data_IF_163155850023
#
_entry.id   IF_163155850023
#
_cell.length_a   1.000
_cell.length_b   1.000
_cell.length_c   1.000
_cell.angle_alpha   90.00
_cell.angle_beta   90.00
_cell.angle_gamma   90.00
#
_symmetry.space_group_name_H-M   'P 1'
#
loop_
_entity.id
_entity.type
_entity.pdbx_description
1 polymer ?
#
# COMPACT_ATOMS: atom_id res chain seq x y z
N UNK A 1 -17.92 34.82 -23.97
CA UNK A 1 -17.14 32.99 -25.03
C UNK A 1 -16.72 33.12 -23.96
N UNK A 2 -16.96 31.97 -23.01
CA UNK A 2 -16.69 30.91 -21.77
C UNK A 2 -15.70 30.21 -22.21
N UNK A 3 -14.26 30.21 -21.86
CA UNK A 3 -13.43 29.37 -21.74
C UNK A 3 -13.83 28.37 -21.04
N UNK A 4 -14.24 27.51 -21.21
CA UNK A 4 -14.32 26.28 -20.83
C UNK A 4 -13.23 25.16 -21.35
N UNK A 5 -12.62 25.21 -20.23
CA UNK A 5 -11.08 24.44 -19.95
C UNK A 5 -12.03 22.90 -19.77
N UNK A 6 -11.53 22.05 -20.43
CA UNK A 6 -11.67 20.76 -20.37
C UNK A 6 -11.68 20.17 -18.91
N UNK A 7 -12.59 19.59 -17.92
CA UNK A 7 -12.65 19.17 -16.47
C UNK A 7 -12.21 17.85 -17.21
N UNK A 8 -10.55 18.09 -16.86
CA UNK A 8 -10.00 16.27 -16.87
C UNK A 8 -11.11 15.71 -16.62
N UNK A 9 -11.48 14.57 -17.28
CA UNK A 9 -12.26 13.45 -17.12
C UNK A 9 -11.33 12.57 -15.71
N UNK A 10 -11.98 12.40 -14.49
CA UNK A 10 -11.23 12.22 -13.52
C UNK A 10 -12.20 10.43 -14.19
N UNK A 11 -11.30 9.99 -14.20
CA UNK A 11 -11.32 8.00 -14.45
C UNK A 11 -11.28 7.22 -12.93
N UNK A 12 -12.72 6.51 -12.96
CA UNK A 12 -12.80 6.27 -11.66
C UNK A 12 -12.84 4.77 -11.41
N UNK A 13 -11.64 4.11 -11.29
CA UNK A 13 -11.60 2.57 -11.03
C UNK A 13 -10.80 2.09 -10.47
N UNK A 14 -11.53 0.20 -9.66
CA UNK A 14 -10.56 -0.26 -9.05
C UNK A 14 -10.00 -1.15 -10.08
N UNK A 15 -8.87 -1.29 -9.94
CA UNK A 15 -7.84 -2.41 -11.09
C UNK A 15 -6.83 -3.14 -9.97
N UNK A 16 -7.24 -4.39 -10.40
CA UNK A 16 -6.89 -5.63 -9.80
C UNK A 16 -5.81 -6.67 -10.61
N UNK A 17 -5.06 -7.22 -9.98
CA UNK A 17 -4.34 -8.45 -10.46
C UNK A 17 -4.78 -9.70 -10.03
N UNK A 18 -4.99 -10.74 -10.78
CA UNK A 18 -5.65 -11.20 -10.66
C UNK A 18 -5.39 -12.94 -11.38
N UNK A 19 -5.27 -13.95 -10.63
CA UNK A 19 -4.92 -15.48 -11.03
C UNK A 19 -6.37 -16.23 -11.79
N UNK A 20 -6.90 -17.16 -12.86
CA UNK A 20 -7.84 -17.54 -12.85
C UNK A 20 -7.16 -18.36 -14.23
N UNK A 21 -8.06 -19.77 -13.99
CA UNK A 21 -7.23 -20.94 -14.64
C UNK A 21 -5.61 -20.90 -15.00
N UNK A 22 -5.25 -20.62 -14.11
CA UNK A 22 -3.45 -21.03 -14.06
C UNK A 22 -3.18 -19.77 -14.89
N UNK A 23 -3.80 -18.45 -15.23
CA UNK A 23 -3.25 -17.38 -16.12
C UNK A 23 -3.05 -16.24 -14.89
N UNK A 24 -2.17 -15.34 -14.68
CA UNK A 24 -2.08 -13.93 -14.30
C UNK A 24 -2.73 -13.10 -15.34
N UNK A 25 -3.35 -11.81 -15.06
CA UNK A 25 -4.19 -10.84 -15.49
C UNK A 25 -3.96 -9.96 -14.88
N UNK A 26 -4.28 -8.83 -15.44
CA UNK A 26 -5.00 -7.53 -14.47
C UNK A 26 -6.24 -7.44 -15.23
N UNK A 27 -7.64 -6.93 -14.23
CA UNK A 27 -8.69 -6.71 -14.46
C UNK A 27 -9.22 -5.62 -13.15
N UNK A 28 -10.35 -5.13 -14.16
CA UNK A 28 -11.11 -4.08 -13.57
C UNK A 28 -12.02 -4.44 -12.63
N UNK A 29 -12.08 -4.34 -11.75
CA UNK A 29 -12.90 -4.33 -10.60
C UNK A 29 -14.41 -4.03 -10.73
N UNK A 30 -15.47 -4.57 -10.94
CA UNK A 30 -16.77 -4.25 -10.77
C UNK A 30 -18.00 -4.78 -9.60
N UNK A 31 -18.90 -4.30 -9.84
CA UNK A 31 -20.00 -5.02 -8.68
C UNK A 31 -20.54 -6.51 -8.65
N UNK A 32 -20.52 -6.62 -10.42
CA UNK A 32 -20.73 -8.52 -11.11
C UNK A 32 -19.47 -9.36 -11.27
N UNK A 33 -18.39 -8.53 -11.17
CA UNK A 33 -17.18 -9.45 -10.95
C UNK A 33 -15.49 -8.59 -11.62
N UNK A 34 -14.86 -9.73 -12.05
CA UNK A 34 -13.57 -8.95 -12.82
C UNK A 34 -13.90 -8.57 -14.23
N UNK A 35 -13.15 -8.10 -14.73
CA UNK A 35 -13.33 -7.36 -16.34
C UNK A 35 -11.98 -7.52 -16.74
N UNK A 36 -11.68 -8.72 -17.56
CA UNK A 36 -10.40 -9.12 -17.86
C UNK A 36 -10.30 -7.96 -18.88
N UNK A 37 -8.56 -7.27 -18.32
CA UNK A 37 -7.64 -6.26 -19.48
C UNK A 37 -6.52 -6.55 -20.14
N UNK A 38 -6.44 -7.94 -20.70
CA UNK A 38 -5.36 -8.16 -21.02
C UNK A 38 -5.05 -8.00 -22.51
N UNK A 39 -6.01 -7.17 -23.48
CA UNK A 39 -6.46 -6.55 -24.24
C UNK A 39 -5.70 -5.42 -24.44
N UNK A 40 -5.32 -4.54 -23.16
CA UNK A 40 -5.26 -3.46 -22.81
C UNK A 40 -3.55 -3.22 -22.10
N UNK A 41 -3.34 -4.08 -21.32
CA UNK A 41 -1.89 -4.29 -21.43
C UNK A 41 -1.67 -5.72 -20.69
N UNK A 42 -0.10 -6.13 -20.75
CA UNK A 42 0.30 -7.73 -20.23
C UNK A 42 0.50 -7.69 -18.15
N UNK A 43 0.78 -6.08 -17.86
CA UNK A 43 0.90 -6.27 -16.71
C UNK A 43 0.47 -4.90 -15.85
N UNK A 44 0.06 -4.74 -14.93
CA UNK A 44 -0.19 -3.55 -13.83
C UNK A 44 0.92 -2.31 -14.57
N UNK A 45 2.00 -2.34 -14.38
CA UNK A 45 3.24 -1.29 -14.14
C UNK A 45 2.87 -0.88 -15.79
N UNK A 46 2.57 -1.94 -16.94
CA UNK A 46 2.60 -1.44 -18.18
C UNK A 46 1.45 -0.63 -18.52
N UNK A 47 0.53 -0.97 -17.78
CA UNK A 47 -1.35 -0.07 -17.64
C UNK A 47 -0.52 1.43 -17.15
N UNK A 48 -0.06 1.42 -15.90
CA UNK A 48 0.30 2.54 -15.39
C UNK A 48 1.20 3.20 -16.56
N UNK A 49 2.06 2.82 -16.82
CA UNK A 49 2.80 3.75 -17.92
C UNK A 49 2.28 3.96 -18.92
N UNK A 50 1.19 3.80 -19.11
CA UNK A 50 0.08 4.39 -20.65
C UNK A 50 -0.41 5.41 -20.23
N UNK A 51 -0.69 5.87 -19.08
CA UNK A 51 -1.37 6.87 -18.27
C UNK A 51 -2.66 6.66 -18.48
N UNK A 52 -3.05 8.13 -18.66
CA UNK A 52 -4.46 8.40 -19.24
C UNK A 52 -5.22 7.49 -20.30
N UNK A 53 -4.47 7.31 -21.56
CA UNK A 53 -4.69 6.51 -22.57
C UNK A 53 -4.97 5.44 -22.34
N UNK A 54 -4.08 4.69 -21.60
CA UNK A 54 -4.43 3.03 -20.98
C UNK A 54 -5.89 3.11 -20.21
N UNK A 55 -6.07 3.92 -19.54
CA UNK A 55 -7.00 4.17 -18.50
C UNK A 55 -8.33 4.35 -19.57
N UNK A 56 -8.23 5.58 -20.75
CA UNK A 56 -9.61 5.25 -21.52
C UNK A 56 -9.59 4.01 -21.88
N UNK A 57 -8.88 3.51 -22.62
CA UNK A 57 -9.13 2.36 -23.38
C UNK A 57 -9.45 1.25 -22.05
N UNK A 58 -9.01 0.88 -21.08
CA UNK A 58 -10.37 0.32 -19.90
C UNK A 58 -11.33 0.76 -19.34
N UNK A 59 -11.85 1.84 -20.05
CA UNK A 59 -13.37 2.20 -19.65
C UNK A 59 -14.19 1.75 -20.86
N UNK A 60 -13.33 1.96 -22.33
CA UNK A 60 -13.87 0.90 -23.31
C UNK A 60 -14.42 -0.36 -23.04
N UNK A 61 -13.17 -0.54 -22.82
CA UNK A 61 -13.43 -2.50 -22.41
C UNK A 61 -14.45 -2.87 -21.59
N UNK A 62 -14.51 -2.33 -20.54
CA UNK A 62 -15.44 -2.35 -19.45
C UNK A 62 -16.69 -2.01 -19.48
N UNK A 63 -17.38 -1.16 -20.53
CA UNK A 63 -18.47 -0.86 -21.35
C UNK A 63 -19.07 -1.74 -22.03
N UNK A 64 -18.23 -2.73 -22.78
CA UNK A 64 -18.98 -3.95 -23.20
C UNK A 64 -18.19 -5.88 -23.14
N UNK A 65 -17.26 -5.21 -21.88
CA UNK A 65 -17.04 -7.02 -21.77
C UNK A 65 -17.85 -7.57 -20.41
N UNK A 66 -17.96 -9.09 -20.53
CA UNK A 66 -18.50 -9.61 -19.54
C UNK A 66 -17.62 -9.73 -18.34
N UNK A 67 -17.83 -9.64 -17.22
CA UNK A 67 -17.18 -10.16 -15.93
C UNK A 67 -16.79 -11.04 -15.36
N UNK A 68 -15.89 -11.79 -15.39
CA UNK A 68 -15.61 -13.15 -14.33
C UNK A 68 -16.06 -13.03 -13.03
N UNK A 69 -16.65 -13.96 -12.67
CA UNK A 69 -17.11 -14.13 -11.20
C UNK A 69 -16.32 -13.75 -10.26
N UNK A 70 -16.41 -12.67 -9.05
CA UNK A 70 -15.37 -12.87 -8.32
C UNK A 70 -14.50 -14.18 -7.33
N UNK A 71 -15.74 -14.87 -7.12
CA UNK A 71 -15.54 -15.93 -6.49
C UNK A 71 -14.74 -17.18 -7.62
N UNK A 72 -14.64 -16.81 -9.14
CA UNK A 72 -14.02 -17.89 -9.72
C UNK A 72 -12.46 -17.11 -9.84
N UNK A 73 -11.63 -16.40 -9.23
CA UNK A 73 -10.69 -15.62 -9.52
C UNK A 73 -10.00 -15.44 -7.93
N UNK A 74 -8.82 -16.04 -7.62
CA UNK A 74 -7.47 -15.12 -6.86
C UNK A 74 -7.41 -14.23 -6.97
N UNK A 75 -7.25 -13.03 -6.30
CA UNK A 75 -6.71 -11.59 -5.90
C UNK A 75 -5.18 -12.01 -5.68
N UNK A 76 -4.31 -11.32 -6.17
CA UNK A 76 -2.78 -11.03 -6.19
C UNK A 76 -2.80 -9.58 -5.42
N UNK A 77 -1.49 -8.82 -5.38
CA UNK A 77 -0.69 -7.93 -5.02
C UNK A 77 -1.07 -6.91 -6.19
N UNK A 78 -1.31 -6.00 -6.69
CA UNK A 78 -2.02 -4.97 -7.76
C UNK A 78 -0.96 -5.39 -8.79
N UNK A 79 0.19 -4.66 -7.92
CA UNK A 79 1.61 -5.11 -8.39
C UNK A 79 2.65 -5.91 -8.09
N UNK A 80 2.28 -7.36 -8.38
CA UNK A 80 3.00 -8.80 -7.12
C UNK A 80 4.17 -8.27 -7.81
N UNK A 81 4.83 -8.15 -8.65
CA UNK A 81 6.49 -7.78 -9.11
C UNK A 81 6.64 -6.66 -9.08
N UNK A 82 6.95 -5.88 -8.23
CA UNK A 82 7.69 -4.16 -8.37
C UNK A 82 8.82 -4.49 -9.14
N UNK A 83 9.02 -3.16 -9.59
CA UNK A 83 10.87 -3.42 -10.43
C UNK A 83 11.57 -2.58 -9.43
N UNK A 84 11.35 -2.32 -8.53
CA UNK A 84 12.05 -2.08 -7.51
C UNK A 84 11.70 -1.85 -5.67
N UNK A 85 12.15 -2.06 -4.83
CA UNK A 85 11.87 -2.08 -3.16
C UNK A 85 10.63 -1.16 -3.25
N UNK A 86 9.85 -1.66 -2.15
CA UNK A 86 8.84 -0.60 -1.86
C UNK A 86 9.48 0.77 -1.17
N UNK A 87 9.24 1.53 -1.34
CA UNK A 87 9.78 3.10 -0.41
C UNK A 87 8.83 3.19 0.85
N UNK A 88 9.23 2.94 1.76
CA UNK A 88 8.64 3.31 2.90
C UNK A 88 9.04 4.67 3.95
N UNK A 89 8.00 4.99 4.87
CA UNK A 89 8.30 6.34 5.42
C UNK A 89 7.65 5.37 6.89
N UNK A 90 8.69 6.02 7.68
CA UNK A 90 8.44 5.85 9.20
C UNK A 90 8.08 7.09 10.36
N UNK A 91 7.76 6.99 10.97
CA UNK A 91 7.09 7.66 11.91
C UNK A 91 6.54 9.45 11.75
N UNK A 92 5.61 8.74 10.25
CA UNK A 92 4.33 9.79 9.90
C UNK A 92 3.48 9.90 10.23
N UNK A 93 2.89 9.69 11.33
CA UNK A 93 2.27 9.93 12.24
C UNK A 93 2.36 10.16 13.74
N UNK A 94 1.94 11.53 14.31
CA UNK A 94 2.74 12.27 15.13
C UNK A 94 2.26 11.01 16.67
N UNK A 95 1.25 10.71 16.76
CA UNK A 95 0.65 9.53 17.74
C UNK A 95 1.09 8.51 17.83
N UNK A 96 1.63 7.36 16.42
CA UNK A 96 2.43 6.56 16.40
C UNK A 96 4.21 7.14 16.69
N UNK A 97 4.85 7.73 16.42
CA UNK A 97 5.73 8.45 16.76
C UNK A 97 5.76 8.34 18.19
N UNK A 98 5.05 9.10 19.11
CA UNK A 98 5.13 9.23 20.47
C UNK A 98 4.88 7.87 21.16
N UNK A 99 4.20 6.95 20.72
CA UNK A 99 3.95 5.85 20.97
C UNK A 99 5.26 4.67 21.18
N UNK A 100 5.93 4.86 20.05
CA UNK A 100 7.16 4.25 19.82
C UNK A 100 8.01 4.83 20.58
N UNK A 101 8.22 5.81 21.08
CA UNK A 101 9.15 6.42 21.94
C UNK A 101 9.23 6.22 23.44
N UNK A 102 7.67 6.11 23.95
CA UNK A 102 7.01 5.89 25.02
C UNK A 102 7.34 4.40 25.50
N UNK A 103 7.10 3.48 23.96
CA UNK A 103 7.34 2.11 24.27
C UNK A 103 8.51 1.37 24.50
N UNK A 104 9.83 2.60 23.98
CA UNK A 104 11.18 1.96 24.14
C UNK A 104 11.77 2.62 24.86
N UNK A 105 10.92 3.69 26.21
CA UNK A 105 11.63 4.36 27.34
C UNK A 105 12.21 5.54 26.72
N UNK A 106 12.25 5.93 25.56
CA UNK A 106 13.16 7.15 25.02
C UNK A 106 12.28 8.60 25.31
N UNK A 107 13.21 9.76 25.06
CA UNK A 107 12.50 10.89 24.61
C UNK A 107 11.93 11.37 23.75
N UNK A 108 10.66 11.83 23.26
CA UNK A 108 10.20 12.26 21.92
C UNK A 108 10.63 13.04 21.39
N UNK A 109 11.52 12.34 20.32
CA UNK A 109 12.14 13.53 19.57
C UNK A 109 11.41 13.80 17.98
N UNK A 110 11.07 15.42 17.55
CA UNK A 110 10.98 16.13 16.59
C UNK A 110 11.44 15.44 15.09
N UNK A 111 10.96 15.04 14.68
CA UNK A 111 10.91 14.63 13.37
C UNK A 111 10.96 15.55 12.46
N UNK A 112 11.88 16.38 11.98
CA UNK A 112 12.54 17.45 10.87
C UNK A 112 12.35 16.67 9.77
N UNK A 113 12.56 15.56 9.23
CA UNK A 113 12.59 15.04 8.05
C UNK A 113 12.10 13.99 7.86
N UNK A 114 11.68 13.09 6.68
CA UNK A 114 10.81 11.87 6.65
C UNK A 114 11.88 11.05 6.83
N UNK A 115 11.50 9.97 7.50
CA UNK A 115 12.12 8.86 7.93
C UNK A 115 12.38 7.45 7.06
N UNK A 116 13.19 7.67 5.65
CA UNK A 116 13.03 7.14 4.42
C UNK A 116 13.62 5.77 4.74
N UNK A 117 12.89 4.35 4.32
CA UNK A 117 13.68 3.46 4.47
C UNK A 117 12.85 2.36 3.39
N UNK A 118 13.14 1.30 2.85
CA UNK A 118 12.92 0.06 1.70
C UNK A 118 12.41 -1.03 2.31
N UNK A 119 11.56 -1.95 1.72
CA UNK A 119 11.42 -3.41 1.69
C UNK A 119 11.65 -3.64 0.58
N UNK A 120 11.74 -5.06 0.71
CA UNK A 120 12.19 -5.74 -0.58
C UNK A 120 11.13 -6.04 -1.52
N UNK A 121 11.16 -6.81 -2.70
CA UNK A 121 10.55 -7.12 -3.68
C UNK A 121 9.89 -8.49 -3.11
N UNK A 122 10.60 -8.98 -3.03
CA UNK A 122 10.36 -10.58 -2.45
C UNK A 122 9.27 -10.71 -1.39
N UNK A 123 9.33 -9.64 -0.50
CA UNK A 123 8.13 -9.20 0.83
C UNK A 123 6.94 -8.92 0.44
N UNK A 124 6.67 -8.79 -1.17
CA UNK A 124 5.13 -8.30 -1.42
C UNK A 124 4.60 -9.49 -1.57
N UNK A 125 3.14 -9.18 -0.79
CA UNK A 125 2.24 -10.85 -0.71
C UNK A 125 1.09 -9.79 -1.15
N UNK A 126 0.28 -11.44 -1.85
CA UNK A 126 -1.75 -10.60 -2.27
C UNK A 126 -1.85 -10.33 -1.07
N UNK A 127 -3.64 -9.63 -0.80
CA UNK A 127 -4.64 -8.92 -0.28
C UNK A 127 -4.82 -10.19 0.96
N UNK A 128 -5.35 -11.77 0.32
CA UNK A 128 -5.47 -12.78 1.49
C UNK A 128 -4.64 -13.88 1.60
N UNK A 129 -3.44 -13.76 0.82
CA UNK A 129 -2.40 -14.63 1.09
C UNK A 129 -1.95 -14.81 2.32
N UNK A 130 -1.23 -16.06 3.16
CA UNK A 130 -1.09 -16.78 4.64
C UNK A 130 0.25 -15.35 4.18
N UNK A 131 0.72 -14.73 5.55
CA UNK A 131 2.25 -14.55 6.14
C UNK A 131 3.00 -15.06 6.83
N UNK A 132 4.13 -15.96 5.97
CA UNK A 132 4.84 -16.85 6.79
C UNK A 132 5.75 -16.16 8.27
N UNK A 133 5.44 -17.17 8.96
CA UNK A 133 5.93 -17.11 10.59
C UNK A 133 7.51 -17.92 10.71
N UNK A 134 8.34 -17.40 10.98
CA UNK A 134 9.07 -18.64 11.31
C UNK A 134 9.71 -18.32 12.87
N UNK A 135 9.73 -18.56 13.58
CA UNK A 135 9.64 -18.35 15.23
C UNK A 135 11.35 -18.42 15.44
N UNK A 136 12.74 -19.16 14.71
CA UNK A 136 13.92 -19.48 14.98
C UNK A 136 14.39 -17.29 13.65
N UNK A 137 13.33 -17.26 13.12
CA UNK A 137 13.79 -15.94 12.43
C UNK A 137 13.43 -14.94 13.63
N UNK A 138 12.19 -14.36 13.81
CA UNK A 138 11.75 -13.91 14.76
C UNK A 138 10.28 -13.83 15.33
N UNK A 139 10.22 -14.08 16.79
CA UNK A 139 9.19 -13.91 17.25
C UNK A 139 8.15 -12.37 17.59
N UNK A 140 8.69 -11.87 16.94
CA UNK A 140 8.34 -10.51 17.25
C UNK A 140 7.75 -9.61 16.54
N UNK A 141 6.45 -10.54 15.83
CA UNK A 141 5.95 -10.15 14.46
C UNK A 141 4.88 -9.35 14.89
N UNK A 142 4.42 -7.85 13.91
CA UNK A 142 3.85 -7.07 14.32
C UNK A 142 3.33 -6.39 13.08
N UNK A 143 2.17 -5.20 12.81
CA UNK A 143 1.06 -5.16 12.19
C UNK A 143 1.36 -3.26 12.16
N UNK A 144 1.19 -3.23 10.53
CA UNK A 144 0.88 -1.59 10.43
C UNK A 144 0.31 -0.98 9.07
N UNK A 145 -1.01 -0.99 9.25
CA UNK A 145 -1.91 -0.41 8.16
C UNK A 145 -1.43 0.55 8.02
N UNK A 146 -1.62 0.99 6.35
CA UNK A 146 -1.18 1.83 5.80
C UNK A 146 -1.68 1.90 4.36
N UNK A 147 -1.89 3.36 4.33
CA UNK A 147 -2.28 3.77 2.71
C UNK A 147 -0.92 3.97 2.25
N UNK A 148 -1.21 3.56 0.87
CA UNK A 148 0.11 3.07 0.20
C UNK A 148 0.09 4.08 -1.55
N UNK A 149 0.71 4.94 -1.55
CA UNK A 149 0.58 5.67 -3.15
C UNK A 149 0.86 5.05 -4.08
N UNK A 150 0.75 5.04 -5.70
CA UNK A 150 1.18 4.36 -6.99
C UNK A 150 1.71 5.33 -7.67
N UNK A 151 2.74 5.51 -8.21
CA UNK A 151 3.35 6.24 -8.30
C UNK A 151 3.43 6.16 -10.04
N UNK A 152 2.54 6.78 -11.01
CA UNK A 152 1.69 7.19 -12.22
C UNK A 152 2.54 7.64 -13.52
N UNK A 153 3.74 8.29 -12.91
CA UNK A 153 4.69 8.58 -14.07
C UNK A 153 6.03 9.32 -13.51
N UNK A 154 7.18 9.29 -15.13
CA UNK A 154 8.47 9.10 -14.42
C UNK A 154 8.28 10.82 -13.38
N UNK A 155 9.07 11.25 -12.74
CA UNK A 155 9.66 11.94 -12.02
C UNK A 155 10.73 12.06 -11.08
N UNK A 156 11.36 13.69 -11.06
CA UNK A 156 12.66 14.04 -10.45
C UNK A 156 12.81 14.92 -10.05
N UNK A 157 13.02 15.61 -8.55
CA UNK A 157 13.17 17.09 -8.25
C UNK A 157 11.71 17.50 -8.47
N UNK A 158 10.70 16.75 -7.70
CA UNK A 158 9.25 17.77 -8.44
C UNK A 158 9.07 18.64 -7.62
N UNK A 159 7.68 19.19 -8.02
CA UNK A 159 7.56 20.44 -6.88
C UNK A 159 6.22 19.86 -6.65
N UNK A 160 5.92 20.58 -5.39
CA UNK A 160 4.43 20.29 -4.67
C UNK A 160 3.45 19.26 -6.03
N UNK A 161 3.52 20.54 -6.94
CA UNK A 161 2.12 20.15 -8.08
C UNK A 161 2.26 19.10 -8.45
N UNK A 162 3.92 18.87 -9.52
CA UNK A 162 3.94 17.91 -10.45
C UNK A 162 4.38 16.53 -9.11
N UNK A 163 4.12 16.58 -7.81
CA UNK A 163 4.58 15.46 -6.77
C UNK A 163 2.77 15.38 -6.82
N UNK A 164 1.78 15.64 -6.44
CA UNK A 164 0.55 15.50 -6.36
C UNK A 164 -0.15 14.91 -8.03
N UNK A 165 -0.26 15.67 -9.13
CA UNK A 165 -0.36 15.15 -10.89
C UNK A 165 0.08 13.45 -10.96
N UNK A 166 1.79 13.24 -10.35
CA UNK A 166 2.10 12.11 -10.10
C UNK A 166 1.67 10.60 -9.99
N UNK A 167 0.51 11.47 -8.46
CA UNK A 167 -0.05 10.02 -8.11
C UNK A 167 -1.05 9.46 -9.04
N UNK A 168 -0.77 8.09 -9.56
CA UNK A 168 -1.51 7.20 -10.22
C UNK A 168 -2.77 7.04 -9.34
N UNK A 169 -2.84 6.48 -8.47
CA UNK A 169 -3.96 5.94 -7.45
C UNK A 169 -3.48 5.39 -5.76
N UNK A 170 -3.82 4.71 -5.12
CA UNK A 170 -4.08 4.34 -4.06
C UNK A 170 -4.34 2.76 -3.87
N UNK A 171 -4.02 2.28 -2.80
CA UNK A 171 -3.57 0.70 -1.93
C UNK A 171 -3.83 0.42 -0.69
N UNK A 172 -4.19 -0.25 0.36
CA UNK A 172 -3.79 -0.88 1.13
C UNK A 172 -2.53 -1.49 1.39
N UNK A 173 -1.80 -1.08 2.43
CA UNK A 173 -0.71 -2.36 2.71
C UNK A 173 -0.63 -1.83 4.57
N UNK A 174 0.30 -3.96 4.43
CA UNK A 174 0.55 -4.03 5.90
C UNK A 174 2.41 -4.08 6.21
N UNK A 175 2.72 -2.96 6.68
CA UNK A 175 4.44 -3.21 6.75
C UNK A 175 4.50 -4.04 7.75
N UNK A 176 4.54 -5.13 7.41
CA UNK A 176 4.94 -6.43 8.92
C UNK A 176 5.90 -6.43 9.09
N UNK A 177 6.34 -6.29 10.51
CA UNK A 177 7.55 -6.11 10.93
C UNK A 177 7.76 -6.93 12.18
N UNK A 178 9.13 -7.22 11.77
CA UNK A 178 10.20 -8.46 12.62
C UNK A 178 10.82 -7.08 13.52
N UNK A 179 10.38 -7.09 14.95
CA UNK A 179 10.37 -5.93 15.39
C UNK A 179 11.86 -5.70 16.25
N UNK A 180 12.64 -6.61 16.66
CA UNK A 180 13.73 -7.76 17.34
C UNK A 180 14.81 -7.30 16.17
N UNK A 181 14.62 -7.70 15.04
CA UNK A 181 15.34 -7.37 13.97
C UNK A 181 15.79 -5.83 13.60
N UNK A 182 14.48 -5.23 13.69
CA UNK A 182 14.21 -3.81 13.03
C UNK A 182 15.43 -3.08 13.90
N UNK A 183 15.62 -3.17 15.86
CA UNK A 183 16.56 -2.91 16.43
C UNK A 183 17.80 -3.32 16.86
N UNK A 184 17.82 -4.89 16.21
CA UNK A 184 19.54 -5.29 16.22
C UNK A 184 19.63 -4.63 14.89
N UNK A 185 19.57 -4.46 14.00
CA UNK A 185 20.11 -3.83 13.16
C UNK A 185 20.94 -2.78 12.18
N UNK A 186 19.82 -2.19 13.67
CA UNK A 186 19.64 -0.45 13.53
C UNK A 186 19.39 0.61 12.36
N UNK A 187 19.13 0.00 11.17
CA UNK A 187 18.41 0.00 10.15
C UNK A 187 17.16 -0.85 9.85
N UNK A 188 15.57 -0.55 9.25
CA UNK A 188 14.63 -1.08 9.56
C UNK A 188 14.23 -1.69 8.33
N UNK A 189 15.59 -1.90 7.14
CA UNK A 189 15.50 -2.82 6.60
C UNK A 189 15.40 -4.42 6.69
N UNK A 190 15.99 -4.95 7.41
CA UNK A 190 15.65 -6.29 8.03
C UNK A 190 14.82 -6.66 8.71
N UNK A 191 14.33 -5.78 9.63
CA UNK A 191 13.40 -6.47 10.64
C UNK A 191 11.76 -5.88 9.43
N UNK A 192 12.18 -5.36 8.32
CA UNK A 192 10.85 -5.20 7.10
C UNK A 192 11.00 -5.66 6.47
N UNK A 193 12.09 -6.46 5.99
CA UNK A 193 12.26 -7.06 4.66
C UNK A 193 12.21 -8.99 4.46
N UNK A 194 11.43 -9.63 5.58
CA UNK A 194 11.25 -11.07 5.37
C UNK A 194 10.39 -11.00 4.14
N UNK A 195 10.24 -12.50 3.86
CA UNK A 195 9.31 -12.74 2.37
C UNK A 195 8.02 -12.88 3.23
N UNK A 196 7.29 -12.24 2.04
CA UNK A 196 5.88 -12.60 2.66
C UNK A 196 4.97 -11.49 3.40
N UNK A 197 6.07 -10.47 4.03
CA UNK A 197 5.82 -9.26 5.26
C UNK A 197 5.20 -8.12 4.43
N UNK A 198 4.57 -8.40 3.76
CA UNK A 198 4.38 -7.00 2.42
C UNK A 198 2.98 -6.91 2.20
N UNK A 199 2.15 -7.33 2.68
CA UNK A 199 0.77 -7.82 1.72
C UNK A 199 0.36 -6.67 1.35
N UNK A 200 -0.65 -6.52 -0.09
CA UNK A 200 -0.71 -5.11 -0.66
C UNK A 200 -1.94 -5.44 -1.40
N UNK A 201 -2.92 -4.73 -1.38
CA UNK A 201 -3.88 -4.51 -2.43
C UNK A 201 -5.51 -3.90 -1.35
N UNK A 202 -6.80 -4.62 -2.03
CA UNK A 202 -7.28 -5.63 -2.36
C UNK A 202 -6.87 -4.95 -4.02
N UNK A 203 -6.86 -4.05 -4.60
CA UNK A 203 -6.67 -3.28 -5.93
C UNK A 203 -6.10 -1.88 -5.69
N UNK A 204 -5.52 -1.38 -6.78
CA UNK A 204 -5.73 0.06 -6.71
C UNK A 204 -6.63 0.81 -7.00
N UNK A 205 -6.82 2.33 -6.47
CA UNK A 205 -7.85 2.55 -6.68
C UNK A 205 -7.31 4.13 -7.56
N UNK A 206 -7.92 4.50 -8.81
CA UNK A 206 -6.85 5.68 -9.31
C UNK A 206 -7.20 6.88 -8.11
N UNK A 207 -6.37 7.84 -8.19
CA UNK A 207 -6.87 9.20 -8.04
C UNK A 207 -7.88 10.29 -7.93
N UNK A 208 -8.37 9.68 -9.58
CA UNK A 208 -9.42 10.50 -9.66
C UNK A 208 -10.45 9.99 -9.08
N UNK A 209 -10.65 8.79 -8.51
CA UNK A 209 -11.54 8.14 -7.75
C UNK A 209 -11.57 8.78 -5.97
N UNK A 210 -10.38 9.02 -6.05
CA UNK A 210 -10.34 9.87 -4.41
C UNK A 210 -9.89 10.79 -4.59
N UNK A 211 -11.02 11.70 -4.67
CA UNK A 211 -10.45 13.26 -4.37
C UNK A 211 -9.87 14.04 -3.68
N UNK A 212 -9.87 12.91 -1.93
CA UNK A 212 -9.00 13.76 -0.79
C UNK A 212 -8.39 12.26 -0.07
N UNK A 213 -7.74 12.15 -0.48
CA UNK A 213 -7.22 10.72 0.38
C UNK A 213 -6.82 11.24 2.11
N UNK A 214 -6.72 12.49 2.40
CA UNK A 214 -6.62 12.95 3.35
C UNK A 214 -7.64 12.37 4.60
N UNK A 215 -9.11 12.39 3.85
CA UNK A 215 -10.23 12.09 4.92
C UNK A 215 -10.51 10.44 5.09
N UNK A 216 -9.15 9.45 4.11
CA UNK A 216 -9.62 8.23 4.32
C UNK A 216 -9.17 7.76 5.24
N UNK A 217 -10.32 6.60 6.04
CA UNK A 217 -9.95 6.39 7.38
C UNK A 217 -9.50 4.70 7.25
N UNK A 218 -7.99 4.49 8.10
CA UNK A 218 -7.44 3.54 8.08
C UNK A 218 -7.73 2.78 9.46
N UNK A 219 -7.63 1.44 9.66
CA UNK A 219 -8.23 0.57 10.25
C UNK A 219 -7.38 -0.44 9.92
N UNK A 220 -7.00 -0.98 11.66
CA UNK A 220 -6.43 -2.27 11.46
C UNK A 220 -7.28 -3.46 12.64
N UNK A 221 -7.17 -4.74 12.25
CA UNK A 221 -8.08 -5.64 13.17
C UNK A 221 -7.04 -6.66 13.24
N UNK A 222 -6.96 -7.06 14.29
CA UNK A 222 -6.10 -8.37 14.87
C UNK A 222 -7.41 -9.38 15.48
N UNK A 223 -7.51 -10.83 15.20
CA UNK A 223 -8.67 -11.54 15.47
C UNK A 223 -9.98 -10.67 15.73
N UNK A 224 -10.55 -9.67 14.86
CA UNK A 224 -11.42 -8.85 15.04
C UNK A 224 -11.59 -8.06 15.95
N UNK A 225 -10.29 -7.76 16.95
CA UNK A 225 -10.47 -6.85 17.84
C UNK A 225 -9.71 -5.58 16.80
N UNK A 226 -10.55 -4.27 16.82
CA UNK A 226 -9.52 -2.60 16.76
C UNK A 226 -8.59 -2.85 17.49
N UNK A 227 -7.59 -2.59 16.77
CA UNK A 227 -5.96 -2.36 16.84
C UNK A 227 -5.39 -0.67 16.69
N UNK A 228 -5.85 0.11 15.04
CA UNK A 228 -5.24 0.76 14.81
C UNK A 228 -6.95 1.39 14.46
N UNK A 229 -6.75 2.68 14.25
CA UNK A 229 -7.94 3.69 13.80
C UNK A 229 -7.43 4.69 13.89
N UNK A 230 -7.44 5.46 12.57
CA UNK A 230 -6.91 6.70 12.34
C UNK A 230 -7.37 7.03 10.96
N UNK A 231 -7.28 8.20 10.87
CA UNK A 231 -7.62 9.21 9.31
C UNK A 231 -6.19 9.52 8.96
N UNK A 232 -5.90 9.91 7.38
CA UNK A 232 -4.55 10.08 7.17
C UNK A 232 -4.25 11.59 6.80
N UNK A 233 -5.46 12.36 7.72
CA UNK A 233 -4.78 13.59 7.72
C UNK A 233 -4.21 13.81 9.23
N UNK A 234 -3.78 13.08 9.58
CA UNK A 234 -3.07 13.23 10.76
C UNK A 234 -1.57 12.70 10.55
N UNK A 235 -1.42 12.39 9.17
CA UNK A 235 0.24 12.71 8.92
C UNK A 235 0.91 13.79 8.67
N UNK A 236 2.04 13.52 9.58
CA UNK A 236 3.48 14.43 9.93
C UNK A 236 3.41 15.55 8.70
N UNK A 237 4.09 14.22 7.56
CA UNK A 237 4.23 14.80 6.35
C UNK A 237 2.96 14.06 5.27
N UNK A 238 2.87 15.11 4.50
CA UNK A 238 1.86 14.78 3.12
C UNK A 238 2.65 14.25 2.50
N UNK A 239 1.54 13.97 1.38
CA UNK A 239 1.73 13.09 0.26
C UNK A 239 3.13 13.73 -0.90
N UNK A 240 2.24 15.04 -1.16
CA UNK A 240 3.31 15.63 -1.97
C UNK A 240 5.01 16.01 -1.19
N UNK A 241 4.61 16.51 -0.08
CA UNK A 241 6.15 16.22 0.80
C UNK A 241 6.91 15.35 0.83
N UNK A 242 6.47 13.70 0.87
CA UNK A 242 7.09 12.84 0.38
C UNK A 242 7.31 12.29 -0.46
N UNK A 243 6.35 12.77 -1.70
CA UNK A 243 7.00 12.16 -3.21
C UNK A 243 8.29 13.37 -3.53
N UNK A 244 7.98 14.42 -2.71
CA UNK A 244 9.25 15.56 -3.25
C UNK A 244 10.64 14.99 -2.19
N UNK A 245 11.03 14.75 -1.22
CA UNK A 245 11.98 14.05 -0.21
C UNK A 245 11.95 12.78 -1.25
N UNK A 246 11.71 12.00 -1.70
CA UNK A 246 11.78 10.86 -2.40
C UNK A 246 12.65 11.31 -3.79
N UNK A 247 11.54 11.88 -4.70
CA UNK A 247 12.16 12.57 -5.87
C UNK A 247 13.48 13.42 -5.63
N UNK A 248 13.44 14.22 -5.05
CA UNK A 248 15.34 14.83 -4.41
C UNK A 248 16.10 14.33 -4.80
N UNK A 249 17.01 14.26 -6.01
CA UNK A 249 18.25 13.60 -6.77
C UNK A 249 18.30 12.05 -7.54
N UNK A 250 16.30 11.67 -6.71
CA UNK A 250 16.26 10.36 -7.29
C UNK A 250 15.37 10.18 -8.33
N UNK A 251 15.51 9.37 -9.28
CA UNK A 251 13.89 9.05 -10.07
C UNK A 251 12.95 8.48 -9.27
N UNK A 252 11.73 9.00 -9.69
CA UNK A 252 10.73 7.21 -9.06
C UNK A 252 10.29 7.78 -10.94
N UNK A 253 9.28 6.11 -10.68
CA UNK A 253 9.14 5.78 -12.16
C UNK A 253 7.74 5.06 -11.81
N UNK A 254 6.92 5.08 -12.83
CA UNK A 254 5.67 4.75 -12.50
C UNK A 254 5.65 3.10 -12.56
N UNK A 255 4.82 3.07 -11.64
CA UNK A 255 5.11 1.33 -10.67
C UNK A 255 5.31 1.43 -9.18
N UNK A 256 6.28 2.45 -9.25
CA UNK A 256 7.12 3.03 -7.73
C UNK A 256 5.64 3.25 -6.99
N UNK A 257 5.63 2.03 -5.48
CA UNK A 257 5.09 2.14 -4.12
C UNK A 257 5.51 2.79 -3.20
N UNK A 258 4.60 3.75 -2.43
CA UNK A 258 5.41 4.47 -1.60
C UNK A 258 4.49 3.99 -0.15
N UNK A 259 4.85 3.33 0.55
CA UNK A 259 3.73 3.55 1.76
C UNK A 259 4.35 4.46 2.65
N UNK A 260 3.18 5.13 3.15
CA UNK A 260 3.27 6.18 3.57
C UNK A 260 3.47 6.17 5.27
N UNK A 261 3.35 5.51 5.77
CA UNK A 261 3.35 5.28 7.41
C UNK A 261 2.28 4.63 8.01
N UNK A 262 2.39 4.42 9.17
CA UNK A 262 1.71 3.57 10.11
C UNK A 262 1.06 4.45 11.24
N UNK A 263 -0.74 4.31 11.44
CA UNK A 263 -1.00 5.54 12.50
C UNK A 263 -0.73 4.54 13.64
N UNK A 264 -0.98 4.87 15.42
CA UNK A 264 -1.11 4.38 16.56
C UNK A 264 -1.61 3.33 16.58
N UNK A 265 -1.34 2.17 17.39
CA UNK A 265 -2.28 1.46 18.00
C UNK A 265 -1.14 -0.20 17.36
N UNK A 266 0.08 0.01 17.16
CA UNK A 266 0.70 -1.02 17.14
C UNK A 266 0.87 -2.14 18.62
N UNK A 267 1.48 -3.42 18.07
CA UNK A 267 1.00 -4.37 19.08
C UNK A 267 2.77 -4.25 19.90
N UNK A 268 3.97 -3.89 19.50
CA UNK A 268 4.28 -3.41 20.47
C UNK A 268 4.79 -2.38 21.60
N UNK A 269 4.05 -0.99 21.05
CA UNK A 269 3.81 -0.24 21.91
C UNK A 269 2.73 -0.66 23.22
N UNK A 270 2.25 -1.64 22.58
CA UNK A 270 0.69 -2.09 23.63
C UNK A 270 1.59 -2.53 25.35
N UNK A 271 0.62 -1.96 26.21
CA UNK A 271 1.18 -2.77 27.83
C UNK A 271 0.33 -4.07 28.44
N UNK A 272 0.86 -4.89 28.20
CA UNK A 272 2.02 -5.60 27.88
C UNK A 272 2.32 -5.50 26.11
N UNK A 273 3.60 -5.58 25.83
CA UNK A 273 3.46 -5.81 24.23
C UNK A 273 2.54 -7.14 23.50
N UNK A 274 2.04 -6.77 22.43
CA UNK A 274 1.35 -8.09 21.56
C UNK A 274 2.50 -8.43 20.19
N UNK A 275 2.73 -9.34 19.87
CA UNK A 275 2.83 -9.70 18.83
C UNK A 275 2.15 -11.39 18.32
N UNK A 276 2.24 -10.94 16.63
CA UNK A 276 1.12 -11.98 15.96
C UNK A 276 2.28 -13.32 16.07
N UNK A 277 1.15 -13.99 16.08
CA UNK A 277 1.43 -15.50 16.15
C UNK A 277 1.06 -16.73 15.23
N UNK A 278 0.86 -17.70 15.00
CA UNK A 278 0.38 -18.35 13.61
C UNK A 278 -0.81 -18.85 14.32
N UNK A 279 -1.80 -18.67 13.29
CA UNK A 279 -3.29 -18.42 13.92
C UNK A 279 -3.84 -17.33 13.89
N UNK A 280 -3.25 -16.11 14.17
CA UNK A 280 -3.82 -15.09 14.05
C UNK A 280 -4.05 -14.40 12.79
N UNK A 281 -5.11 -13.47 12.81
CA UNK A 281 -5.47 -12.96 11.51
C UNK A 281 -5.72 -11.25 11.32
N UNK A 282 -5.09 -10.31 10.47
CA UNK A 282 -4.88 -8.77 10.16
C UNK A 282 -5.70 -8.75 9.44
N UNK A 283 -6.50 -7.69 9.35
CA UNK A 283 -7.63 -7.10 8.99
C UNK A 283 -7.12 -5.72 8.51
N UNK A 284 -5.94 -5.42 7.26
CA UNK A 284 -6.31 -3.76 7.62
C UNK A 284 -6.81 -3.35 6.65
N UNK A 285 -7.85 -2.46 6.54
CA UNK A 285 -8.48 -1.65 5.48
C UNK A 285 -8.63 -0.03 5.47
N UNK A 286 -8.81 0.48 4.57
CA UNK A 286 -9.02 1.79 4.18
C UNK A 286 -10.27 2.25 3.65
N UNK A 287 -10.94 2.73 3.88
CA UNK A 287 -12.53 3.67 3.19
C UNK A 287 -12.10 3.92 2.24
N UNK A 288 -13.32 3.58 0.93
CA UNK A 288 -13.47 3.91 -0.48
C UNK A 288 -12.04 2.50 -0.84
N UNK A 289 -11.34 2.55 -0.55
CA UNK A 289 -10.33 1.30 -1.30
C UNK A 289 -10.34 -0.27 -1.29
N UNK A 290 -10.90 -0.61 0.26
CA UNK A 290 -10.92 -2.05 0.68
C UNK A 290 -10.17 -2.21 1.29
N UNK A 291 -10.25 -3.42 1.80
CA UNK A 291 -9.53 -4.67 2.93
C UNK A 291 -8.43 -4.89 2.18
N UNK A 292 -7.43 -5.54 2.94
CA UNK A 292 -6.95 -7.50 3.08
C UNK A 292 -6.84 -7.60 4.60
N UNK A 293 -6.72 -8.99 3.94
CA UNK A 293 -6.78 -9.77 5.29
C UNK A 293 -6.13 -10.95 5.09
N UNK A 294 -4.99 -11.35 6.29
CA UNK A 294 -4.00 -12.42 6.37
C UNK A 294 -4.29 -12.96 7.48
N UNK A 295 -3.64 -14.26 6.73
CA UNK A 295 -3.66 -15.08 8.61
C UNK A 295 -1.39 -15.12 8.52
N UNK A 296 -1.15 -15.24 9.88
CA UNK A 296 -0.78 -15.77 10.03
C UNK A 296 0.26 -16.96 10.30
N UNK A 297 1.13 -17.96 9.25
CA UNK A 297 1.28 -19.15 9.06
C UNK A 297 2.78 -19.43 9.65
N UNK A 298 2.69 -20.62 10.20
CA UNK A 298 3.87 -21.58 9.92
C UNK A 298 4.22 -21.14 8.83
N UNK A 299 5.91 -21.16 8.48
CA UNK A 299 6.82 -21.51 7.19
C UNK A 299 6.99 -22.25 6.80
N UNK A 300 7.01 -23.13 5.72
CA UNK A 300 7.23 -23.84 5.17
C UNK A 300 8.38 -24.76 5.13
#
# INVERSE_FOLDING_TARGET
MGDHTPEERRINVKLVTYQHAGTIAIGLWREDGIVDLSAVAPDMITLIEQGEAGLARVEEIAAAAEAIPAADVRLLAPIHNPRRNVMCVGKNYAAHTRESYEARGESVETIEYPVIFTKTTTCVNGPYDDIPFDAAVSDKIDYEAELAVIIGRKLKNATREEALAAVFGYTVLNDVTARDLQTLHKQFFKGKSLDGSCPIGPCIVTAGAIPDPYALRITCHVNGQLRQDSAAETMTFDIPTLIGHLSRGMTLLPGDIIATGTPSGVGFAMKPPVFLRPGDVVECAIEGIGAIRNRIAEAA
#
